data_IF_145809630636
#
_entry.id   IF_145809630636
#
_cell.length_a   1.000
_cell.length_b   1.000
_cell.length_c   1.000
_cell.angle_alpha   90.00
_cell.angle_beta   90.00
_cell.angle_gamma   90.00
#
_symmetry.space_group_name_H-M   'P 1'
#
loop_
_entity.id
_entity.type
_entity.pdbx_description
1 polymer ?
#
# COMPACT_ATOMS: atom_id res chain seq x y z
N UNK A 1 -42.18 -23.20 -13.89
CA UNK A 1 -41.65 -23.33 -12.50
C UNK A 1 -39.88 -23.50 -12.82
N UNK A 2 -39.22 -23.94 -13.88
CA UNK A 2 -38.20 -24.05 -13.83
C UNK A 2 -37.39 -22.64 -14.76
N UNK A 3 -38.34 -21.79 -15.15
CA UNK A 3 -37.96 -20.60 -15.97
C UNK A 3 -37.77 -19.37 -14.64
N UNK A 4 -38.14 -19.12 -13.77
CA UNK A 4 -38.51 -18.44 -12.47
C UNK A 4 -37.02 -19.00 -11.61
N UNK A 5 -36.87 -20.02 -11.15
CA UNK A 5 -35.65 -20.53 -10.34
C UNK A 5 -34.46 -19.71 -11.64
N UNK A 6 -34.41 -19.45 -12.96
CA UNK A 6 -33.08 -19.55 -13.86
C UNK A 6 -33.22 -17.97 -13.72
N UNK A 7 -34.12 -17.23 -13.37
CA UNK A 7 -33.82 -15.37 -13.26
C UNK A 7 -33.84 -15.36 -11.81
N UNK A 8 -33.57 -15.79 -10.71
CA UNK A 8 -33.54 -15.64 -9.17
C UNK A 8 -32.09 -16.22 -9.02
N UNK A 9 -31.83 -17.46 -9.73
CA UNK A 9 -30.30 -17.99 -9.98
C UNK A 9 -29.43 -16.74 -10.72
N UNK A 10 -30.10 -16.31 -11.49
CA UNK A 10 -28.79 -14.78 -12.10
C UNK A 10 -28.83 -13.68 -11.56
N UNK A 11 -29.79 -13.22 -11.10
CA UNK A 11 -30.57 -12.48 -9.73
C UNK A 11 -29.16 -11.99 -9.04
N UNK A 12 -29.17 -13.52 -8.20
CA UNK A 12 -27.97 -13.85 -7.10
C UNK A 12 -26.66 -13.47 -7.54
N UNK A 13 -26.07 -14.18 -8.82
CA UNK A 13 -25.01 -13.69 -9.64
C UNK A 13 -24.50 -12.63 -9.63
N UNK A 14 -25.51 -11.81 -10.18
CA UNK A 14 -25.18 -9.93 -10.28
C UNK A 14 -24.69 -9.33 -9.50
N UNK A 15 -25.84 -10.01 -7.89
CA UNK A 15 -25.32 -8.84 -6.66
C UNK A 15 -24.05 -9.71 -6.25
N UNK A 16 -23.69 -10.58 -6.22
CA UNK A 16 -22.16 -11.33 -5.75
C UNK A 16 -20.86 -10.65 -6.44
N UNK A 17 -21.59 -10.07 -7.95
CA UNK A 17 -20.49 -9.34 -8.75
C UNK A 17 -20.03 -8.14 -8.13
N UNK A 18 -20.97 -7.48 -7.41
CA UNK A 18 -20.93 -6.03 -6.89
C UNK A 18 -20.64 -5.53 -5.44
N UNK A 19 -20.23 -6.41 -5.24
CA UNK A 19 -19.64 -6.40 -3.67
C UNK A 19 -18.14 -6.77 -3.66
N UNK A 20 -17.22 -6.31 -4.20
CA UNK A 20 -16.14 -6.37 -4.09
C UNK A 20 -15.67 -5.26 -3.69
N UNK A 21 -15.09 -4.91 -2.77
CA UNK A 21 -14.81 -3.69 -2.16
C UNK A 21 -13.62 -3.77 -2.60
N UNK A 22 -12.95 -3.15 -3.50
CA UNK A 22 -11.40 -3.29 -3.77
C UNK A 22 -10.81 -1.94 -2.51
N UNK A 23 -10.53 -2.51 -1.63
CA UNK A 23 -9.79 -1.92 -0.80
C UNK A 23 -9.07 -1.12 -2.11
N UNK A 24 -8.42 -0.11 -2.13
CA UNK A 24 -7.71 0.54 -3.02
C UNK A 24 -6.42 0.53 -2.71
N UNK A 25 -5.82 -0.66 -3.30
CA UNK A 25 -4.64 -1.23 -2.61
C UNK A 25 -3.76 -0.30 -3.81
N UNK A 26 -2.91 0.48 -2.27
CA UNK A 26 -1.35 1.69 -3.06
C UNK A 26 -1.76 2.58 -2.77
N UNK A 27 -1.09 3.47 -3.42
CA UNK A 27 -1.12 5.22 -3.28
C UNK A 27 -2.09 5.94 -4.45
N UNK A 28 -3.03 6.75 -3.49
CA UNK A 28 -4.16 7.58 -4.30
C UNK A 28 -3.09 8.14 -5.56
N UNK A 29 -4.02 8.79 -6.73
CA UNK A 29 -3.12 9.86 -7.09
C UNK A 29 -2.71 10.99 -6.58
N UNK A 30 -3.14 11.72 -5.92
CA UNK A 30 -2.67 12.90 -5.27
C UNK A 30 -1.55 12.30 -3.95
N UNK A 31 -1.50 11.10 -3.03
CA UNK A 31 -0.39 10.87 -2.73
C UNK A 31 0.59 10.45 -3.49
N UNK A 32 0.43 9.56 -4.82
CA UNK A 32 1.34 9.93 -5.24
C UNK A 32 2.34 11.00 -6.26
N UNK A 33 1.51 12.26 -6.70
CA UNK A 33 1.99 13.35 -7.28
C UNK A 33 2.97 14.24 -5.74
N UNK A 34 1.89 14.12 -4.66
CA UNK A 34 2.51 14.45 -3.30
C UNK A 34 4.09 14.14 -3.12
N UNK A 35 4.14 12.68 -3.36
CA UNK A 35 5.57 11.82 -2.74
C UNK A 35 6.64 12.32 -4.15
N UNK A 36 5.59 12.16 -5.43
CA UNK A 36 7.05 12.37 -6.29
C UNK A 36 7.32 13.97 -6.26
N UNK A 37 6.49 14.67 -6.11
CA UNK A 37 7.10 16.30 -6.10
C UNK A 37 8.28 16.27 -4.86
N UNK A 38 7.81 15.83 -3.90
CA UNK A 38 9.03 15.72 -2.85
C UNK A 38 10.06 14.86 -3.12
N UNK A 39 10.15 14.38 -4.00
CA UNK A 39 11.42 13.27 -3.60
C UNK A 39 12.10 13.84 -4.58
N UNK A 40 11.58 14.17 -5.48
CA UNK A 40 12.14 15.11 -7.55
C UNK A 40 12.50 16.01 -6.99
N UNK A 41 12.05 16.98 -5.99
CA UNK A 41 12.52 18.09 -5.45
C UNK A 41 13.95 17.80 -4.30
N UNK A 42 13.50 17.01 -3.37
CA UNK A 42 14.94 16.33 -3.09
C UNK A 42 16.34 15.94 -3.81
N UNK A 43 15.96 14.87 -5.01
CA UNK A 43 17.27 14.71 -6.18
C UNK A 43 17.43 15.91 -7.01
N UNK A 44 17.04 16.78 -7.34
CA UNK A 44 17.40 18.04 -8.15
C UNK A 44 18.27 18.74 -6.55
N UNK A 45 17.92 18.92 -5.90
CA UNK A 45 18.64 19.79 -4.86
C UNK A 45 19.74 19.21 -4.41
N UNK A 46 20.04 18.13 -4.17
CA UNK A 46 21.01 17.22 -4.23
C UNK A 46 22.37 16.93 -5.20
N UNK A 47 21.37 16.67 -6.44
CA UNK A 47 21.65 16.96 -8.14
C UNK A 47 23.23 18.06 -7.87
N UNK A 48 22.24 19.30 -7.93
CA UNK A 48 23.14 20.32 -7.47
C UNK A 48 24.00 20.65 -6.82
N UNK A 49 23.93 20.27 -5.66
CA UNK A 49 25.41 20.20 -4.56
C UNK A 49 26.21 19.20 -4.81
N UNK A 50 25.77 17.97 -6.24
CA UNK A 50 26.83 16.93 -5.95
C UNK A 50 27.00 17.37 -7.37
N UNK A 51 26.83 18.29 -8.17
CA UNK A 51 27.14 18.52 -9.94
C UNK A 51 26.96 17.63 -10.71
N UNK A 52 25.69 16.93 -9.97
CA UNK A 52 25.46 15.33 -10.85
C UNK A 52 23.67 15.73 -11.44
N UNK A 53 23.36 15.03 -12.58
CA UNK A 53 21.45 15.27 -12.93
C UNK A 53 21.21 13.83 -12.60
N UNK A 54 20.01 13.88 -11.20
CA UNK A 54 18.95 13.11 -11.27
C UNK A 54 18.57 13.06 -12.27
N UNK A 55 17.51 12.17 -12.83
CA UNK A 55 16.62 12.11 -14.14
C UNK A 55 15.00 12.15 -12.91
N UNK A 56 14.26 12.69 -13.39
CA UNK A 56 12.85 13.24 -12.87
C UNK A 56 12.45 11.61 -13.29
N UNK A 57 11.84 11.26 -11.71
CA UNK A 57 11.29 10.05 -11.15
C UNK A 57 9.75 10.20 -11.91
N UNK A 58 9.73 9.19 -12.46
CA UNK A 58 8.00 9.17 -12.70
C UNK A 58 6.93 7.85 -12.10
N UNK A 59 5.73 7.67 -11.69
CA UNK A 59 5.21 6.87 -11.27
C UNK A 59 4.60 6.21 -12.55
N UNK A 60 5.38 4.19 -11.91
CA UNK A 60 4.88 3.37 -12.05
C UNK A 60 3.51 2.07 -11.94
N UNK A 61 2.54 2.13 -12.15
CA UNK A 61 2.02 1.13 -11.44
C UNK A 61 2.07 -0.39 -11.76
N UNK A 62 3.01 -1.10 -12.46
CA UNK A 62 3.85 -2.08 -12.19
C UNK A 62 4.69 -1.82 -11.15
N UNK A 63 5.24 -1.26 -10.86
CA UNK A 63 6.33 -1.53 -9.81
C UNK A 63 5.39 -1.26 -8.50
N UNK A 64 4.42 -0.54 -8.38
CA UNK A 64 3.88 -0.83 -7.63
C UNK A 64 3.42 -2.10 -7.26
N UNK A 65 2.47 -2.41 -8.07
CA UNK A 65 1.98 -4.09 -8.11
C UNK A 65 2.90 -4.73 -7.34
N UNK A 66 4.17 -4.52 -7.97
CA UNK A 66 6.10 -5.54 -7.31
C UNK A 66 5.73 -5.19 -5.99
N UNK A 67 5.80 -4.05 -5.71
CA UNK A 67 6.13 -3.80 -4.13
C UNK A 67 5.47 -4.07 -3.01
N UNK A 68 3.69 -4.17 -3.82
CA UNK A 68 2.98 -4.90 -2.85
C UNK A 68 2.42 -6.19 -2.85
N UNK A 69 3.17 -6.96 -3.62
CA UNK A 69 3.41 -8.17 -4.04
C UNK A 69 4.68 -8.79 -3.69
N UNK A 70 5.38 -8.31 -3.02
CA UNK A 70 7.01 -8.33 -2.35
C UNK A 70 6.59 -9.61 -1.65
N UNK A 71 8.12 -10.19 -1.39
CA UNK A 71 7.85 -11.81 -0.43
C UNK A 71 8.52 -11.39 0.41
N UNK A 72 7.57 -11.12 1.87
CA UNK A 72 8.78 -11.00 3.44
C UNK A 72 9.75 -12.07 3.49
N UNK A 73 9.73 -13.22 3.10
CA UNK A 73 10.77 -14.13 3.32
C UNK A 73 12.19 -14.19 3.45
N UNK A 74 12.83 -13.24 3.67
CA UNK A 74 13.96 -13.01 4.42
C UNK A 74 14.73 -11.88 3.87
N UNK A 75 16.12 -11.68 4.71
CA UNK A 75 17.13 -10.36 4.43
C UNK A 75 17.91 -10.68 3.13
N UNK A 76 17.91 -11.48 2.12
CA UNK A 76 18.81 -11.19 1.23
C UNK A 76 17.36 -10.91 -0.08
N UNK A 77 16.20 -10.57 0.05
CA UNK A 77 15.40 -10.38 -1.14
C UNK A 77 15.18 -8.81 -1.13
N UNK A 78 15.66 -8.29 -0.20
CA UNK A 78 15.46 -6.64 0.43
C UNK A 78 16.54 -5.49 -0.41
N UNK A 79 16.97 -5.68 -1.04
CA UNK A 79 17.51 -4.85 -2.33
C UNK A 79 16.83 -4.38 -3.18
N UNK A 80 15.79 -4.99 -3.21
CA UNK A 80 14.83 -5.00 -4.34
C UNK A 80 13.64 -4.04 -4.33
N UNK A 81 13.49 -3.40 -2.98
CA UNK A 81 12.35 -2.78 -2.41
C UNK A 81 13.00 -1.68 -1.25
N UNK A 82 12.44 -1.06 -1.27
CA UNK A 82 13.07 0.32 0.25
C UNK A 82 11.71 0.33 1.03
N UNK A 83 11.94 -0.22 2.01
CA UNK A 83 11.16 0.17 3.10
C UNK A 83 10.48 1.83 3.43
N UNK A 84 9.21 1.82 3.67
CA UNK A 84 8.86 3.52 4.04
C UNK A 84 8.94 3.50 5.37
N UNK A 85 8.93 2.77 6.50
CA UNK A 85 8.97 3.14 7.93
C UNK A 85 9.41 1.22 8.06
N UNK A 86 10.27 1.72 9.37
CA UNK A 86 11.05 0.29 10.01
C UNK A 86 10.72 0.51 11.40
N UNK A 87 10.45 -0.64 12.26
CA UNK A 87 10.59 -0.55 14.00
C UNK A 87 12.28 -0.24 14.42
N UNK A 88 12.45 -0.57 15.52
CA UNK A 88 14.27 -0.38 16.17
C UNK A 88 14.39 -1.78 15.94
N UNK A 89 14.24 -2.49 15.95
CA UNK A 89 15.11 -3.99 15.70
C UNK A 89 15.85 -3.89 14.20
N UNK A 90 14.91 -3.53 13.19
CA UNK A 90 15.22 -3.30 11.93
C UNK A 90 16.33 -2.25 11.61
N UNK A 91 16.45 -1.22 12.46
CA UNK A 91 16.97 0.03 12.02
C UNK A 91 18.40 -0.25 13.22
N UNK A 92 18.76 -1.23 14.19
CA UNK A 92 19.80 -1.89 14.17
C UNK A 92 20.63 -2.57 13.32
N UNK A 93 19.98 -3.46 12.19
CA UNK A 93 20.31 -4.42 11.61
C UNK A 93 20.80 -3.92 10.25
N UNK A 94 19.75 -2.77 9.78
CA UNK A 94 20.02 -2.11 8.12
C UNK A 94 20.82 -0.70 8.19
N UNK A 95 21.72 -0.66 7.26
CA UNK A 95 21.93 0.90 7.00
C UNK A 95 21.27 1.81 6.78
N UNK A 96 20.37 2.44 7.23
CA UNK A 96 19.57 3.54 6.78
C UNK A 96 20.29 4.25 5.37
N UNK A 97 21.14 4.55 5.42
CA UNK A 97 22.15 5.42 4.46
C UNK A 97 21.70 4.21 3.20
N UNK A 98 22.18 3.53 2.92
CA UNK A 98 22.28 2.47 1.95
C UNK A 98 20.69 2.26 1.34
N UNK A 99 19.44 2.44 2.25
CA UNK A 99 17.97 2.00 2.11
C UNK A 99 17.86 3.68 1.67
N UNK A 100 18.18 4.76 1.95
CA UNK A 100 17.97 6.03 1.13
C UNK A 100 18.77 6.39 -0.13
N UNK A 101 19.87 5.85 -0.22
CA UNK A 101 20.62 5.89 -1.44
C UNK A 101 19.54 5.30 -2.83
N UNK A 102 18.77 4.50 -2.38
CA UNK A 102 17.59 4.15 -3.48
C UNK A 102 17.12 5.06 -4.58
N UNK A 103 16.57 5.82 -3.68
CA UNK A 103 15.53 7.03 -3.88
C UNK A 103 16.96 7.89 -4.34
N UNK A 104 17.87 7.91 -4.53
CA UNK A 104 18.80 8.83 -5.14
C UNK A 104 19.54 7.96 -6.01
N UNK A 105 19.46 6.88 -6.37
CA UNK A 105 20.26 6.33 -7.69
C UNK A 105 19.71 7.68 -9.40
N UNK A 106 20.90 7.85 -9.83
CA UNK A 106 20.69 8.93 -10.79
C UNK A 106 19.89 7.77 -12.12
N UNK A 107 20.29 6.08 -12.17
CA UNK A 107 20.09 5.61 -13.18
C UNK A 107 18.20 4.88 -13.40
N UNK A 108 17.70 5.21 -11.66
CA UNK A 108 16.12 5.01 -11.44
C UNK A 108 15.47 6.27 -12.10
N UNK A 109 14.30 5.85 -13.34
CA UNK A 109 13.65 7.07 -13.34
C UNK A 109 11.92 6.58 -13.23
N UNK A 110 12.03 5.71 -12.76
CA UNK A 110 10.61 4.61 -12.49
C UNK A 110 9.94 4.46 -11.27
N UNK A 111 9.57 4.60 -10.39
CA UNK A 111 9.11 4.49 -8.92
C UNK A 111 7.93 3.84 -9.12
N UNK A 112 7.62 2.83 -7.48
CA UNK A 112 5.96 2.60 -7.63
C UNK A 112 5.67 2.02 -6.44
N UNK A 113 4.89 2.53 -5.24
CA UNK A 113 5.00 1.98 -3.62
C UNK A 113 3.43 1.47 -3.26
N UNK A 114 3.89 0.70 -2.37
CA UNK A 114 2.71 0.52 -1.27
C UNK A 114 2.65 1.11 0.12
N UNK A 115 1.70 1.85 0.52
CA UNK A 115 1.50 1.98 2.07
C UNK A 115 1.00 1.31 2.73
N UNK A 116 0.51 -0.09 2.32
CA UNK A 116 -0.45 -1.17 3.11
C UNK A 116 0.56 -1.82 3.23
N UNK A 117 1.67 -2.52 2.16
CA UNK A 117 2.92 -3.40 2.49
C UNK A 117 3.27 -3.19 4.07
N UNK A 118 3.03 -4.61 4.74
CA UNK A 118 3.73 -5.00 6.14
C UNK A 118 4.17 -6.41 6.09
N UNK A 119 5.53 -5.95 6.96
CA UNK A 119 6.17 -7.41 6.78
C UNK A 119 7.08 -7.87 7.99
N UNK A 120 7.14 -8.63 8.55
CA UNK A 120 7.07 -9.06 9.50
C UNK A 120 8.47 -10.66 9.55
N UNK A 121 9.48 -10.11 10.45
CA UNK A 121 10.38 -10.92 10.05
C UNK A 121 11.43 -11.23 11.41
N UNK A 122 11.32 -12.47 12.37
CA UNK A 122 12.02 -12.83 13.19
C UNK A 122 13.30 -13.23 13.33
N UNK A 123 14.40 -12.76 13.36
CA UNK A 123 15.86 -13.31 13.47
C UNK A 123 16.34 -14.17 14.52
N UNK A 124 16.30 -15.34 13.50
CA UNK A 124 16.70 -16.25 15.26
C UNK A 124 17.83 -15.87 15.93
N UNK A 125 18.82 -15.53 15.49
CA UNK A 125 19.79 -15.14 15.45
C UNK A 125 20.01 -14.37 17.16
N UNK A 126 18.95 -13.69 17.19
CA UNK A 126 18.41 -12.31 18.38
C UNK A 126 17.72 -12.31 19.06
N UNK A 127 16.46 -13.24 18.21
CA UNK A 127 14.90 -13.20 18.69
C UNK A 127 14.23 -11.54 19.16
N UNK A 128 15.03 -11.70 17.78
CA UNK A 128 14.55 -9.97 17.76
C UNK A 128 13.68 -10.01 16.48
N UNK A 129 12.30 -8.80 16.51
CA UNK A 129 11.03 -8.97 15.10
C UNK A 129 11.49 -7.48 14.56
N UNK A 130 11.90 -7.78 13.24
CA UNK A 130 12.43 -6.90 12.29
C UNK A 130 11.21 -6.50 11.72
N UNK A 131 10.79 -5.45 11.24
CA UNK A 131 9.33 -4.90 10.83
C UNK A 131 9.54 -3.31 10.24
N UNK A 132 8.64 -4.20 8.97
CA UNK A 132 8.54 -2.47 8.03
C UNK A 132 7.18 -2.52 7.24
N UNK A 133 6.63 -1.18 7.24
CA UNK A 133 5.85 -0.98 6.77
C UNK A 133 5.74 0.02 5.41
N UNK A 134 5.18 0.09 4.32
CA UNK A 134 5.54 0.31 2.90
C UNK A 134 6.48 0.18 2.47
N UNK A 135 6.44 0.02 1.04
CA UNK A 135 7.69 -0.58 0.03
C UNK A 135 7.51 0.20 -0.72
N UNK A 136 8.47 0.72 -1.63
CA UNK A 136 8.99 1.38 -3.28
C UNK A 136 9.62 0.20 -3.89
N UNK A 137 9.53 0.28 -5.42
CA UNK A 137 10.57 -0.51 -6.42
C UNK A 137 10.61 0.64 -6.98
N UNK A 138 11.80 0.25 -7.63
CA UNK A 138 12.46 1.32 -8.91
C UNK A 138 12.82 0.71 -10.09
N UNK A 139 12.73 1.22 -11.03
CA UNK A 139 13.12 0.94 -12.40
C UNK A 139 13.67 2.11 -13.22
N UNK A 140 14.95 1.73 -14.06
CA UNK A 140 15.25 0.20 -14.49
C UNK A 140 16.28 -0.08 -13.19
N UNK A 141 16.78 -1.17 -12.53
CA UNK A 141 17.35 -1.39 -11.44
C UNK A 141 18.51 -1.41 -12.19
N UNK A 142 19.30 0.01 -12.45
CA UNK A 142 21.07 -0.08 -12.58
C UNK A 142 21.74 0.22 -11.56
N UNK A 143 22.39 -0.63 -11.36
CA UNK A 143 23.92 0.09 -10.64
C UNK A 143 24.25 1.36 -10.83
N UNK A 144 24.85 1.81 -9.92
CA UNK A 144 25.07 3.12 -10.04
C UNK A 144 26.18 3.49 -8.51
N UNK A 145 27.38 3.49 -8.95
CA UNK A 145 28.29 3.81 -8.07
C UNK A 145 28.94 5.25 -8.07
N UNK A 146 28.41 6.66 -7.04
CA UNK A 146 29.29 7.29 -6.23
C UNK A 146 30.23 7.64 -6.08
N UNK A 147 30.80 8.28 -6.48
CA UNK A 147 32.54 9.10 -5.58
C UNK A 147 32.42 9.05 -4.37
N UNK A 148 33.31 8.18 -3.97
CA UNK A 148 32.86 7.96 -2.47
C UNK A 148 33.49 9.55 -1.52
N UNK A 149 34.05 10.15 -2.25
CA UNK A 149 33.97 11.90 -1.93
C UNK A 149 33.00 12.50 -2.13
N UNK A 150 31.87 11.97 -2.93
CA UNK A 150 30.98 12.64 -3.27
C UNK A 150 29.22 12.19 -3.12
N UNK A 151 29.08 11.97 -2.46
CA UNK A 151 27.83 10.80 -2.09
C UNK A 151 26.89 11.88 -1.36
N UNK A 152 25.95 11.08 -1.80
CA UNK A 152 24.34 11.62 -1.22
C UNK A 152 24.18 12.11 0.07
N UNK A 153 24.62 11.49 0.49
CA UNK A 153 25.05 11.37 1.96
C UNK A 153 25.57 12.52 2.40
N UNK A 154 26.62 12.98 2.40
CA UNK A 154 27.48 14.18 2.18
C UNK A 154 26.43 15.51 1.83
N UNK A 155 26.17 14.84 0.83
CA UNK A 155 25.15 16.51 0.26
C UNK A 155 24.14 16.60 0.49
N UNK A 156 23.23 16.22 1.79
CA UNK A 156 22.33 16.70 2.70
C UNK A 156 21.46 15.64 2.23
N UNK A 157 21.56 13.79 1.98
CA UNK A 157 20.33 13.26 1.74
C UNK A 157 19.11 13.28 2.86
N UNK A 158 18.17 13.25 2.35
CA UNK A 158 17.38 12.66 2.98
C UNK A 158 17.24 11.57 3.83
N UNK A 159 16.36 10.97 4.51
CA UNK A 159 16.16 9.25 5.12
C UNK A 159 15.05 8.80 4.29
N UNK A 160 14.68 7.77 3.99
CA UNK A 160 13.79 6.79 3.56
C UNK A 160 12.59 7.24 3.93
N UNK A 161 12.28 7.40 5.64
CA UNK A 161 11.43 7.39 6.52
C UNK A 161 10.82 8.61 6.00
N UNK A 162 11.32 9.68 5.97
CA UNK A 162 10.79 11.18 4.95
C UNK A 162 9.63 10.86 4.47
N UNK A 163 9.91 10.31 3.25
CA UNK A 163 8.86 9.69 2.39
C UNK A 163 7.70 8.73 2.93
N UNK A 164 7.70 8.07 4.18
CA UNK A 164 6.97 7.39 4.76
C UNK A 164 5.94 8.00 6.02
N UNK A 165 6.62 9.06 6.15
CA UNK A 165 5.82 10.04 6.74
C UNK A 165 4.51 10.70 5.88
N UNK A 166 5.60 11.55 5.01
CA UNK A 166 4.75 12.39 3.80
C UNK A 166 3.50 11.52 3.46
N UNK A 167 3.80 10.20 3.76
CA UNK A 167 2.84 9.02 2.74
C UNK A 167 1.83 8.35 4.09
N UNK A 168 2.10 9.22 5.73
CA UNK A 168 0.94 8.74 6.55
C UNK A 168 1.04 7.23 6.65
N UNK A 169 2.61 6.41 6.94
CA UNK A 169 2.64 5.05 6.45
C UNK A 169 2.85 4.42 8.13
N UNK A 170 2.35 3.89 8.18
CA UNK A 170 1.60 3.07 9.57
C UNK A 170 1.20 3.77 10.79
N UNK A 171 0.27 4.67 10.21
CA UNK A 171 -0.72 5.88 10.73
C UNK A 171 -1.62 4.63 11.63
N UNK A 172 -2.30 4.06 10.98
CA UNK A 172 -3.18 2.89 11.69
C UNK A 172 -2.97 1.80 12.35
N UNK A 173 -1.91 1.38 12.64
CA UNK A 173 -1.33 0.10 13.49
C UNK A 173 -1.34 1.28 14.79
N UNK A 174 -0.47 2.51 15.07
CA UNK A 174 -0.41 2.76 16.43
C UNK A 174 -1.95 3.20 16.94
N UNK A 175 -2.98 3.48 16.28
CA UNK A 175 -4.21 3.53 17.07
C UNK A 175 -5.17 1.84 17.63
N UNK A 176 -4.32 0.68 17.12
CA UNK A 176 -4.57 -0.19 17.59
C UNK A 176 -3.81 -0.55 19.07
N UNK A 177 -2.51 0.15 19.16
CA UNK A 177 -1.78 0.03 20.22
C UNK A 177 -2.34 0.65 21.17
N UNK A 178 -1.96 1.87 21.04
CA UNK A 178 -2.79 2.78 22.23
C UNK A 178 -4.09 2.61 22.44
N UNK A 179 -5.36 1.54 21.75
CA UNK A 179 -6.58 1.43 22.46
C UNK A 179 -6.39 0.04 23.26
N UNK A 180 -5.41 -1.00 22.73
CA UNK A 180 -4.82 -2.00 23.41
C UNK A 180 -4.46 -1.69 24.92
N UNK A 181 -3.45 -0.67 24.80
CA UNK A 181 -2.85 -0.32 26.37
C UNK A 181 -3.85 0.57 27.51
N UNK A 182 -4.74 1.14 26.57
CA UNK A 182 -5.90 2.17 27.27
C UNK A 182 -7.33 0.93 27.96
N UNK A 183 -6.77 0.05 27.07
CA UNK A 183 -7.97 -1.23 27.95
C UNK A 183 -7.10 -2.38 28.74
N UNK A 184 -5.88 -2.13 28.99
CA UNK A 184 -5.33 -2.73 29.86
C UNK A 184 -5.25 -2.43 31.22
N UNK A 185 -6.07 -2.05 31.80
CA UNK A 185 -6.44 -1.58 33.11
C UNK A 185 -7.73 -2.38 33.29
N UNK A 186 -6.82 -2.98 33.73
CA UNK A 186 -7.31 -4.76 34.57
C UNK A 186 -8.69 -4.37 34.90
N UNK A 187 -9.98 -5.65 34.50
CA UNK A 187 -11.08 -5.58 34.75
C UNK A 187 -11.19 -7.32 35.33
N UNK A 188 -11.59 -7.85 36.55
CA UNK A 188 -11.49 -9.35 37.19
C UNK A 188 -12.97 -9.62 36.60
N UNK A 189 -12.54 -11.38 35.85
CA UNK A 189 -13.73 -11.83 35.24
C UNK A 189 -14.55 -11.24 33.64
N UNK A 190 -13.61 -12.19 32.79
CA UNK A 190 -15.22 -11.55 31.82
C UNK A 190 -16.22 -12.69 32.01
N UNK A 191 -17.40 -12.18 31.20
CA UNK A 191 -18.24 -12.82 31.09
C UNK A 191 -17.98 -13.65 29.63
N UNK A 192 -19.18 -15.01 29.69
CA UNK A 192 -18.74 -15.79 28.21
C UNK A 192 -19.48 -14.86 27.37
N UNK A 193 -18.81 -15.32 26.30
CA UNK A 193 -19.40 -14.70 24.79
C UNK A 193 -21.05 -14.38 24.29
N UNK A 194 -21.53 -15.61 25.12
CA UNK A 194 -23.50 -15.59 24.99
C UNK A 194 -24.14 -14.18 25.21
N UNK A 195 -23.27 -13.49 25.85
CA UNK A 195 -24.78 -12.50 26.70
C UNK A 195 -24.58 -11.28 25.61
N UNK A 196 -23.40 -11.57 24.40
CA UNK A 196 -23.28 -10.11 23.53
C UNK A 196 -24.02 -9.81 22.42
N UNK A 197 -25.01 -10.94 22.05
CA UNK A 197 -25.94 -11.18 20.62
C UNK A 197 -26.89 -10.74 20.95
N UNK A 198 -27.60 -10.26 22.51
CA UNK A 198 -29.04 -9.95 22.72
C UNK A 198 -29.01 -8.59 22.39
N UNK A 199 -28.30 -7.18 22.18
CA UNK A 199 -27.97 -6.07 22.01
C UNK A 199 -28.44 -5.62 20.95
N UNK A 200 -28.09 -6.12 19.80
CA UNK A 200 -28.07 -5.26 18.11
C UNK A 200 -29.41 -5.70 17.42
N UNK A 201 -30.12 -5.84 18.31
CA UNK A 201 -31.34 -5.97 17.72
C UNK A 201 -32.72 -5.76 17.74
N UNK A 202 -32.47 -3.88 18.51
CA UNK A 202 -33.40 -3.17 18.09
C UNK A 202 -32.76 -1.85 17.30
N UNK A 203 -32.55 -1.42 16.38
CA UNK A 203 -33.52 0.29 15.50
C UNK A 203 -33.42 0.21 14.17
N UNK A 204 -34.64 0.99 14.33
CA UNK A 204 -35.22 1.42 13.02
C UNK A 204 -34.89 1.96 11.65
N UNK A 205 -35.54 1.38 10.59
CA UNK A 205 -35.02 2.29 9.02
C UNK A 205 -35.91 2.91 9.22
N UNK A 206 -35.44 4.26 8.40
CA UNK A 206 -36.39 5.44 7.88
C UNK A 206 -35.14 6.49 6.89
N UNK A 207 -35.57 6.36 5.56
CA UNK A 207 -35.47 7.55 4.74
C UNK A 207 -33.89 7.30 3.57
N UNK A 208 -34.60 6.62 2.45
CA UNK A 208 -34.03 7.34 1.13
C UNK A 208 -34.89 8.93 1.05
N UNK A 209 -34.06 9.68 0.17
CA UNK A 209 -34.04 9.74 -1.28
C UNK A 209 -33.06 10.67 -2.07
N UNK A 210 -32.70 9.99 -3.60
CA UNK A 210 -32.69 10.69 -4.94
C UNK A 210 -30.89 11.58 -5.25
N UNK A 211 -30.39 11.26 -6.02
CA UNK A 211 -29.78 11.74 -7.28
C UNK A 211 -28.70 11.24 -7.98
N UNK A 212 -28.78 10.08 -8.67
CA UNK A 212 -28.73 10.41 -10.28
C UNK A 212 -27.47 11.40 -11.11
N UNK A 213 -26.66 10.10 -11.32
CA UNK A 213 -26.11 10.63 -13.04
C UNK A 213 -25.21 9.35 -13.58
N UNK A 214 -25.90 8.99 -14.70
CA UNK A 214 -25.78 7.89 -15.62
C UNK A 214 -24.38 7.67 -16.62
N UNK A 215 -23.88 6.43 -16.42
CA UNK A 215 -23.34 6.45 -17.73
C UNK A 215 -23.59 4.74 -17.94
N UNK A 216 -24.79 4.65 -19.40
CA UNK A 216 -25.37 3.40 -19.83
C UNK A 216 -24.41 2.36 -20.81
N UNK A 217 -24.01 1.84 -20.57
CA UNK A 217 -23.35 0.91 -21.56
C UNK A 217 -24.62 -0.21 -22.35
N UNK A 218 -24.30 -0.08 -23.45
CA UNK A 218 -25.90 -0.24 -23.95
C UNK A 218 -26.00 -1.94 -24.30
N UNK A 219 -26.53 -2.47 -23.41
CA UNK A 219 -27.32 -3.97 -22.87
C UNK A 219 -27.96 -4.65 -24.22
N UNK A 220 -27.64 -3.97 -25.36
CA UNK A 220 -28.67 -4.60 -26.55
C UNK A 220 -28.15 -5.47 -27.60
N UNK A 221 -26.83 -5.06 -27.62
CA UNK A 221 -25.57 -5.84 -28.60
C UNK A 221 -25.83 -7.56 -27.95
N UNK A 222 -25.69 -7.75 -26.73
CA UNK A 222 -25.54 -8.72 -25.81
C UNK A 222 -26.28 -9.87 -26.27
N UNK A 223 -28.13 -9.44 -26.11
CA UNK A 223 -28.93 -10.21 -26.24
C UNK A 223 -29.24 -10.51 -27.77
N UNK A 224 -29.13 -9.80 -28.91
CA UNK A 224 -29.30 -10.73 -29.98
C UNK A 224 -28.27 -11.66 -30.65
N UNK A 225 -26.92 -11.62 -29.65
CA UNK A 225 -26.27 -13.27 -30.09
C UNK A 225 -26.90 -14.44 -29.97
N UNK A 226 -27.12 -14.22 -27.97
CA UNK A 226 -28.15 -15.27 -27.91
C UNK A 226 -29.28 -15.84 -28.24
N UNK A 227 -30.47 -15.11 -28.99
CA UNK A 227 -31.40 -15.32 -29.74
C UNK A 227 -30.69 -16.04 -31.10
N UNK A 228 -29.90 -16.00 -31.90
CA UNK A 228 -29.37 -16.60 -32.86
C UNK A 228 -29.17 -17.65 -33.02
N UNK A 229 -28.73 -18.16 -31.88
CA UNK A 229 -28.34 -19.76 -31.39
C UNK A 229 -29.35 -20.76 -31.10
N UNK A 230 -30.47 -20.05 -30.83
CA UNK A 230 -31.93 -20.96 -30.73
C UNK A 230 -32.67 -21.29 -31.55
N UNK A 231 -32.88 -20.71 -32.65
CA UNK A 231 -33.47 -20.84 -33.42
C UNK A 231 -32.57 -20.86 -35.30
#
# INVERSE_FOLDING_TARGET
MKAVSSIVYLLLFAINASTSVRVKRGLSIEEQNKFLDALNADRQAIGENMGITFEILTYNKGLELKAENFRCDGPSQQFGIVPLKVNQDMKEVMDSDMLSRQFFNPKNTKIGCSKEKTCSHTFELQGKTAEFWGACSFGPLLGYHFDDSNTPEKNGMPSYEKYGELLGVGQYSAWTSEEAEAKSGKPKNPKPYSEWVAEEATVDSKGSPTGSSRRFISLTLFLVSIIAFYF
#
